data_IF_765109996071
#
_entry.id   IF_765109996071
#
_cell.length_a   1.000
_cell.length_b   1.000
_cell.length_c   1.000
_cell.angle_alpha   90.00
_cell.angle_beta   90.00
_cell.angle_gamma   90.00
#
_symmetry.space_group_name_H-M   'P 1'
#
loop_
_entity.id
_entity.type
_entity.pdbx_description
1 polymer ?
#
# COMPACT_ATOMS: atom_id res chain seq x y z
N UNK A 1 16.69 3.95 -13.60
CA UNK A 1 17.63 5.38 -14.36
C UNK A 1 16.76 5.59 -14.98
N UNK A 2 16.99 7.38 -14.82
CA UNK A 2 16.53 8.30 -15.67
C UNK A 2 16.52 9.36 -15.20
N UNK A 3 15.24 10.48 -16.07
CA UNK A 3 15.24 11.90 -15.67
C UNK A 3 14.62 11.76 -14.59
N UNK A 4 13.50 10.76 -14.45
CA UNK A 4 12.08 11.01 -13.17
C UNK A 4 13.11 11.32 -11.40
N UNK A 5 13.53 11.11 -11.42
CA UNK A 5 14.16 10.62 -10.07
C UNK A 5 15.40 11.63 -9.77
N UNK A 6 15.92 12.00 -10.57
CA UNK A 6 16.96 13.34 -10.59
C UNK A 6 17.64 13.52 -9.56
N UNK A 7 18.87 12.19 -10.10
CA UNK A 7 19.78 12.19 -9.39
C UNK A 7 19.59 11.38 -7.62
N UNK A 8 19.17 10.99 -7.40
CA UNK A 8 18.48 10.47 -5.63
C UNK A 8 19.64 9.95 -5.23
N UNK A 9 20.05 8.99 -5.02
CA UNK A 9 21.46 8.57 -4.93
C UNK A 9 22.48 9.08 -4.87
N UNK A 10 22.57 10.21 -5.57
CA UNK A 10 23.69 11.08 -5.07
C UNK A 10 23.03 12.48 -4.50
N UNK A 11 22.22 12.72 -4.58
CA UNK A 11 21.96 13.91 -3.62
C UNK A 11 21.76 13.11 -2.40
N UNK A 12 21.59 12.04 -1.73
CA UNK A 12 21.65 11.20 -0.38
C UNK A 12 23.08 11.33 0.22
N UNK A 13 23.61 11.13 -0.46
CA UNK A 13 25.73 10.68 -0.30
C UNK A 13 26.02 12.60 0.24
N UNK A 14 24.73 13.25 0.36
CA UNK A 14 25.38 14.63 0.40
C UNK A 14 24.39 14.93 2.26
N UNK A 15 23.61 14.07 2.43
CA UNK A 15 22.85 14.26 3.72
C UNK A 15 22.76 13.55 4.66
N UNK A 16 22.17 13.59 5.64
CA UNK A 16 21.96 12.63 7.22
C UNK A 16 21.13 11.95 6.30
N UNK A 17 21.02 10.51 7.22
CA UNK A 17 20.18 9.43 7.20
C UNK A 17 19.10 9.94 7.79
N UNK A 18 18.38 10.75 8.10
CA UNK A 18 16.90 11.58 8.41
C UNK A 18 16.39 12.49 7.24
N UNK A 19 17.76 12.87 6.47
CA UNK A 19 17.42 13.90 5.82
C UNK A 19 17.54 13.37 4.80
N UNK A 20 17.93 12.17 4.24
CA UNK A 20 17.71 11.55 3.00
C UNK A 20 16.41 10.53 3.05
N UNK A 21 15.79 10.23 4.13
CA UNK A 21 13.74 9.28 4.33
C UNK A 21 13.13 10.23 3.29
N UNK A 22 13.31 11.53 2.91
CA UNK A 22 12.18 11.97 2.24
C UNK A 22 12.33 11.42 0.82
N UNK A 23 13.09 11.08 0.55
CA UNK A 23 13.72 10.69 -1.11
C UNK A 23 13.50 9.50 -1.58
N UNK A 24 13.43 8.75 -0.29
CA UNK A 24 13.09 7.46 -0.17
C UNK A 24 11.28 7.06 -0.83
N UNK A 25 10.67 7.69 -0.25
CA UNK A 25 9.17 8.09 -0.20
C UNK A 25 8.95 8.22 -1.73
N UNK A 26 9.69 8.73 -3.16
CA UNK A 26 10.02 9.12 -3.88
C UNK A 26 10.18 7.94 -5.28
N UNK A 27 10.84 6.93 -4.63
CA UNK A 27 11.44 6.24 -5.40
C UNK A 27 10.50 5.09 -6.06
N UNK A 28 9.86 4.38 -5.35
CA UNK A 28 8.55 3.64 -5.54
C UNK A 28 7.12 5.06 -4.90
N UNK A 29 7.13 5.48 -6.23
CA UNK A 29 6.00 6.85 -4.91
C UNK A 29 4.24 5.98 -5.19
N UNK A 30 4.22 4.72 -4.91
CA UNK A 30 2.88 4.56 -5.01
C UNK A 30 3.05 4.03 -4.28
N UNK A 31 4.10 3.68 -3.18
CA UNK A 31 4.17 2.53 -2.39
C UNK A 31 5.03 3.32 -1.06
N UNK A 32 4.75 4.70 -0.78
CA UNK A 32 5.77 5.67 -0.12
C UNK A 32 6.01 5.18 1.29
N UNK A 33 5.29 4.77 2.00
CA UNK A 33 5.70 4.35 3.51
C UNK A 33 6.17 2.81 3.43
N UNK A 34 6.04 2.04 1.81
CA UNK A 34 6.71 1.01 2.05
C UNK A 34 8.61 1.26 1.98
N UNK A 35 8.69 2.07 1.24
CA UNK A 35 9.78 3.06 0.68
C UNK A 35 10.47 3.42 2.37
N UNK A 36 9.69 3.65 3.10
CA UNK A 36 10.62 4.23 4.57
C UNK A 36 10.46 3.31 5.30
N UNK A 37 10.05 2.50 5.27
CA UNK A 37 10.08 1.35 6.24
C UNK A 37 11.23 0.42 5.48
N UNK A 38 11.75 0.05 4.42
CA UNK A 38 12.79 -0.89 4.05
C UNK A 38 14.23 0.18 4.47
N UNK A 39 13.72 1.11 4.54
CA UNK A 39 15.22 1.90 4.19
C UNK A 39 15.14 2.24 6.28
N UNK A 40 13.82 2.82 6.90
CA UNK A 40 14.34 2.31 8.59
C UNK A 40 14.64 0.76 8.99
N UNK A 41 14.39 -0.29 8.81
CA UNK A 41 14.59 -1.67 8.78
C UNK A 41 16.65 -1.70 8.07
N UNK A 42 16.59 -1.20 7.40
CA UNK A 42 17.97 -1.66 7.27
C UNK A 42 18.93 -0.44 7.82
N UNK A 43 18.48 0.46 8.45
CA UNK A 43 19.10 1.40 9.44
C UNK A 43 18.82 1.19 10.97
N UNK A 44 18.03 0.65 11.25
CA UNK A 44 18.06 -0.30 12.66
C UNK A 44 18.60 -1.47 12.79
N UNK A 45 19.01 -2.31 11.65
CA UNK A 45 19.63 -3.62 11.20
C UNK A 45 21.11 -3.32 11.64
N UNK A 46 21.61 -1.70 11.00
CA UNK A 46 22.56 -1.85 10.91
C UNK A 46 22.97 -0.84 12.15
N UNK A 47 22.74 -0.94 13.31
CA UNK A 47 22.75 -0.04 14.58
C UNK A 47 22.49 -0.67 15.41
N UNK A 48 21.67 -1.79 15.60
CA UNK A 48 21.22 -3.13 16.61
C UNK A 48 19.96 -2.21 17.20
N UNK A 49 19.10 -1.12 16.69
CA UNK A 49 17.83 -0.65 17.72
C UNK A 49 17.01 -1.49 17.20
N UNK A 50 16.12 -1.38 18.56
CA UNK A 50 14.67 -1.92 19.11
C UNK A 50 14.17 -1.14 18.70
N UNK A 51 12.70 -0.98 17.99
CA UNK A 51 11.77 -0.95 17.87
C UNK A 51 10.20 -0.67 18.99
N UNK A 52 10.08 0.08 19.63
CA UNK A 52 9.21 -0.32 19.99
C UNK A 52 7.69 -0.65 19.89
N UNK A 53 7.41 -1.86 20.72
CA UNK A 53 6.20 -2.53 19.98
C UNK A 53 5.30 -1.67 19.54
N UNK A 54 4.57 -0.70 19.79
CA UNK A 54 3.27 0.31 19.31
C UNK A 54 3.42 1.00 18.02
N UNK A 55 4.91 1.48 17.88
CA UNK A 55 5.56 1.71 16.65
C UNK A 55 5.42 0.49 15.51
N UNK A 56 5.98 -0.49 15.79
CA UNK A 56 5.69 -1.59 14.79
C UNK A 56 4.26 -1.77 14.82
N UNK A 57 3.53 -1.69 15.52
CA UNK A 57 2.18 -1.79 14.85
C UNK A 57 1.60 -0.99 14.07
N UNK A 58 1.93 0.38 14.73
CA UNK A 58 1.65 1.71 13.75
C UNK A 58 2.22 1.47 11.95
N UNK A 59 3.16 0.84 11.91
CA UNK A 59 4.28 1.14 10.79
C UNK A 59 3.37 -0.73 10.30
N UNK A 60 3.28 -1.76 10.53
CA UNK A 60 2.33 -2.08 9.66
C UNK A 60 0.60 -1.75 9.00
N UNK A 61 0.62 -1.42 10.08
CA UNK A 61 -1.15 -0.54 9.72
C UNK A 61 -0.88 0.55 8.41
N UNK A 62 0.26 1.66 8.73
CA UNK A 62 0.60 2.09 7.77
C UNK A 62 1.11 1.99 6.04
N UNK A 63 1.68 0.02 6.46
CA UNK A 63 2.27 -0.58 4.95
C UNK A 63 1.08 -1.23 4.54
N UNK A 64 0.20 -1.87 5.43
CA UNK A 64 -0.97 -2.48 4.81
C UNK A 64 -1.99 -1.20 4.03
N UNK A 65 -1.82 -0.01 4.59
CA UNK A 65 -2.77 1.15 3.57
C UNK A 65 -2.24 1.25 2.48
N UNK A 66 -0.58 1.76 2.43
CA UNK A 66 0.15 1.75 1.43
C UNK A 66 -0.04 0.47 0.57
N UNK A 67 -0.31 -0.34 0.69
CA UNK A 67 -0.32 -1.31 0.06
C UNK A 67 -1.54 -1.47 -0.47
N UNK A 68 -2.64 -1.18 -0.40
CA UNK A 68 -3.83 -1.00 -0.60
C UNK A 68 -3.93 0.34 -1.97
N UNK A 69 -3.34 1.45 -1.54
CA UNK A 69 -2.87 2.94 -2.36
C UNK A 69 -1.90 2.18 -3.78
N UNK A 70 -1.16 1.45 -3.50
CA UNK A 70 -0.17 1.05 -4.68
C UNK A 70 -1.25 -0.02 -5.63
N UNK A 71 -1.86 -1.00 -4.53
CA UNK A 71 -2.46 -2.41 -5.46
C UNK A 71 -3.60 -1.32 -6.52
N UNK A 72 -4.75 -0.55 -5.85
CA UNK A 72 -5.44 0.28 -6.41
C UNK A 72 -4.74 1.54 -7.50
N UNK A 73 -3.74 1.72 -7.38
CA UNK A 73 -3.23 2.18 -8.63
C UNK A 73 -2.60 1.74 -9.86
N UNK A 74 -2.22 0.42 -9.42
CA UNK A 74 -1.81 -0.17 -10.35
C UNK A 74 -2.97 -0.89 -11.18
N UNK A 75 -4.01 -1.59 -10.28
CA UNK A 75 -5.25 -2.04 -10.92
C UNK A 75 -6.08 -1.05 -11.88
N UNK A 76 -6.09 0.17 -11.33
CA UNK A 76 -6.95 1.54 -11.91
C UNK A 76 -6.11 1.61 -13.27
N UNK A 77 -4.57 1.79 -13.32
CA UNK A 77 -3.62 2.02 -14.75
C UNK A 77 -3.76 0.63 -15.36
N UNK A 78 -3.75 -0.34 -14.78
CA UNK A 78 -3.68 -1.90 -16.00
C UNK A 78 -5.27 -1.98 -16.56
N UNK A 79 -6.13 -1.35 -15.58
CA UNK A 79 -7.64 -1.77 -16.65
C UNK A 79 -7.87 -0.47 -17.59
N UNK A 80 -7.44 0.79 -17.57
CA UNK A 80 -7.41 1.83 -18.12
C UNK A 80 -6.44 1.65 -19.42
N UNK A 81 -5.23 1.19 -19.24
CA UNK A 81 -4.52 0.53 -20.35
C UNK A 81 -5.19 -0.95 -21.33
N UNK A 82 -5.74 -1.50 -20.53
CA UNK A 82 -6.66 -2.77 -21.15
C UNK A 82 -8.18 -2.14 -21.72
N UNK A 83 -8.53 -0.87 -21.45
CA UNK A 83 -9.68 -0.23 -22.31
C UNK A 83 -11.16 0.17 -20.91
N UNK A 84 -10.86 -0.23 -19.82
CA UNK A 84 -11.65 -0.07 -18.54
C UNK A 84 -11.15 1.17 -17.74
N UNK A 85 -11.45 2.31 -18.47
CA UNK A 85 -11.21 3.48 -17.98
C UNK A 85 -12.03 3.81 -16.59
N UNK A 86 -13.20 3.47 -16.51
CA UNK A 86 -14.12 3.50 -15.12
C UNK A 86 -13.51 2.74 -13.59
N UNK A 87 -12.38 1.83 -14.32
CA UNK A 87 -11.83 1.20 -13.20
C UNK A 87 -10.87 1.86 -12.58
N UNK A 88 -9.74 3.12 -13.00
CA UNK A 88 -8.96 4.31 -12.58
C UNK A 88 -9.70 5.32 -12.13
N UNK A 89 -10.75 5.53 -12.53
CA UNK A 89 -11.96 6.62 -11.37
C UNK A 89 -12.05 6.01 -10.27
N UNK A 90 -12.67 5.13 -10.47
CA UNK A 90 -12.89 3.93 -9.13
C UNK A 90 -11.68 3.79 -8.67
N UNK A 91 -11.07 2.99 -9.02
CA UNK A 91 -9.53 3.35 -7.62
C UNK A 91 -9.53 4.25 -6.91
N UNK A 92 -9.36 5.64 -7.51
CA UNK A 92 -9.05 6.78 -7.23
C UNK A 92 -9.77 7.81 -5.85
N UNK A 93 -11.32 6.66 -6.17
CA UNK A 93 -12.06 7.29 -5.53
C UNK A 93 -11.66 6.55 -3.78
N UNK A 94 -11.31 5.41 -3.79
CA UNK A 94 -10.94 4.73 -2.31
C UNK A 94 -9.53 5.22 -2.11
N UNK A 95 -8.64 6.08 -3.85
CA UNK A 95 -7.12 6.32 -3.13
C UNK A 95 -7.36 7.63 -2.37
N UNK A 96 -8.47 8.36 -2.52
CA UNK A 96 -8.50 9.45 -1.60
C UNK A 96 -8.89 9.57 -0.14
N UNK A 97 -9.90 8.39 0.23
CA UNK A 97 -9.95 7.70 1.69
C UNK A 97 -8.64 7.63 2.40
N UNK A 98 -7.55 6.96 1.37
CA UNK A 98 -6.39 6.52 2.26
C UNK A 98 -5.32 7.67 2.38
N UNK A 99 -5.77 8.27 1.09
CA UNK A 99 -4.55 9.77 1.11
C UNK A 99 -5.52 10.71 2.53
N UNK A 100 -6.58 10.73 2.87
CA UNK A 100 -7.21 11.49 3.94
C UNK A 100 -6.04 11.08 5.47
N UNK A 101 -6.09 9.09 5.50
CA UNK A 101 -5.34 8.63 6.64
C UNK A 101 -4.03 9.17 6.48
N UNK A 102 -3.49 8.81 5.14
CA UNK A 102 -1.98 10.24 5.55
C UNK A 102 -1.44 10.82 6.23
N UNK A 103 -2.52 11.61 5.49
CA UNK A 103 -2.56 13.35 5.83
C UNK A 103 -2.93 13.34 7.35
N UNK A 104 -3.70 12.53 7.85
CA UNK A 104 -3.89 12.54 9.05
C UNK A 104 -2.72 12.43 10.28
N UNK A 105 -2.07 11.59 9.88
CA UNK A 105 -0.69 11.01 11.00
C UNK A 105 0.53 12.10 10.33
N UNK A 106 0.86 12.30 9.22
CA UNK A 106 1.83 13.13 8.47
C UNK A 106 1.97 14.34 8.08
N UNK A 107 0.95 15.17 8.25
CA UNK A 107 0.24 16.07 7.45
C UNK A 107 0.43 16.39 6.09
N UNK A 108 1.11 15.25 5.18
CA UNK A 108 1.45 15.21 3.82
C UNK A 108 0.35 13.93 3.25
N UNK A 109 -0.44 14.46 2.01
CA UNK A 109 -1.19 13.22 1.36
C UNK A 109 -0.43 12.03 0.81
N UNK A 110 0.62 12.43 0.20
CA UNK A 110 1.77 11.34 -0.45
C UNK A 110 2.91 11.18 0.33
N UNK A 111 3.90 11.95 0.09
CA UNK A 111 5.40 11.25 0.56
C UNK A 111 5.23 12.46 2.02
N UNK A 112 5.28 11.37 2.89
CA UNK A 112 4.73 11.41 4.27
C UNK A 112 5.96 11.63 4.75
N UNK A 113 6.95 11.39 4.80
CA UNK A 113 8.38 10.82 5.60
C UNK A 113 7.85 10.62 7.12
N UNK A 114 7.41 9.99 7.30
CA UNK A 114 6.21 9.15 8.50
C UNK A 114 6.80 8.24 9.51
N UNK A 115 7.74 7.39 8.96
CA UNK A 115 8.30 5.97 9.58
C UNK A 115 9.73 6.66 9.64
N UNK A 116 10.28 6.32 10.97
CA UNK A 116 11.94 7.72 11.31
C UNK A 116 12.81 5.58 11.79
N UNK A 117 13.66 5.73 11.68
CA UNK A 117 14.68 5.19 12.67
C UNK A 117 14.61 5.08 14.11
N UNK A 118 14.07 3.69 14.54
CA UNK A 118 13.69 3.75 15.68
C UNK A 118 12.07 3.85 16.06
N UNK A 119 11.53 4.33 15.27
CA UNK A 119 9.95 3.99 15.10
C UNK A 119 9.43 5.04 14.35
N UNK A 120 8.59 5.96 14.61
CA UNK A 120 7.17 6.44 13.77
C UNK A 120 7.60 7.93 14.22
N UNK A 121 7.54 9.24 13.67
CA UNK A 121 7.21 10.52 13.69
C UNK A 121 6.34 11.04 14.94
N UNK A 122 5.51 10.74 15.06
CA UNK A 122 4.60 10.93 16.09
C UNK A 122 3.86 9.61 16.37
N UNK A 123 2.89 9.72 17.73
CA UNK A 123 1.77 8.81 17.49
C UNK A 123 0.55 9.10 16.85
N UNK A 124 -0.61 8.44 16.69
CA UNK A 124 -1.94 7.91 15.65
C UNK A 124 -2.31 9.30 16.63
N UNK A 125 -3.50 10.27 15.98
CA UNK A 125 -3.64 11.24 16.65
C UNK A 125 -5.13 10.82 16.73
N UNK A 126 -5.76 10.85 18.03
CA UNK A 126 -7.15 10.56 18.70
C UNK A 126 -8.19 10.89 17.74
N UNK A 127 -7.97 12.13 17.08
CA UNK A 127 -9.05 12.83 16.04
C UNK A 127 -8.65 12.91 14.81
N UNK A 128 -9.40 12.63 13.83
CA UNK A 128 -9.25 12.87 12.63
C UNK A 128 -9.81 14.37 12.54
N UNK A 129 -8.91 15.68 11.33
CA UNK A 129 -9.39 16.72 11.34
C UNK A 129 -10.89 17.27 10.52
N UNK A 130 -11.71 18.08 11.50
CA UNK A 130 -13.42 18.14 10.72
C UNK A 130 -13.22 18.53 9.66
N UNK A 131 -12.53 18.47 8.46
CA UNK A 131 -12.92 18.71 7.42
C UNK A 131 -12.86 17.88 6.94
N UNK A 132 -12.30 16.92 7.44
CA UNK A 132 -11.80 15.20 6.83
C UNK A 132 -13.54 14.46 7.41
N UNK A 133 -14.23 14.66 8.65
CA UNK A 133 -15.48 14.32 8.79
C UNK A 133 -16.45 14.50 8.13
N UNK A 134 -16.54 15.70 7.36
CA UNK A 134 -17.81 16.17 6.66
C UNK A 134 -17.59 15.80 5.05
N UNK A 135 -16.55 15.13 4.91
CA UNK A 135 -16.58 14.06 3.63
C UNK A 135 -17.62 12.90 3.71
N UNK A 136 -17.70 12.04 4.82
CA UNK A 136 -17.97 11.09 5.04
C UNK A 136 -19.86 11.07 5.16
N UNK A 137 -20.50 10.88 3.72
CA UNK A 137 -21.55 10.46 3.65
C UNK A 137 -22.56 9.80 4.09
N UNK A 138 -21.65 8.46 4.83
CA UNK A 138 -22.45 7.39 4.76
C UNK A 138 -22.91 8.01 6.40
N UNK A 139 -24.26 7.59 6.68
CA UNK A 139 -25.42 7.93 7.86
C UNK A 139 -24.94 7.20 8.83
N UNK A 140 -24.45 5.98 8.50
CA UNK A 140 -24.12 4.89 9.34
C UNK A 140 -22.65 4.99 10.26
N UNK A 141 -21.98 5.49 9.30
CA UNK A 141 -20.28 5.81 9.74
C UNK A 141 -20.32 7.13 10.47
N UNK A 142 -21.56 8.08 10.19
CA UNK A 142 -21.61 9.45 10.64
C UNK A 142 -22.34 9.27 12.52
N UNK A 143 -23.13 8.31 12.29
CA UNK A 143 -23.73 7.31 14.09
C UNK A 143 -23.18 6.81 14.60
N UNK A 144 -21.52 6.30 14.26
CA UNK A 144 -20.87 5.65 14.98
C UNK A 144 -19.49 6.76 15.54
N UNK A 145 -19.96 8.10 14.95
CA UNK A 145 -18.83 9.27 15.38
C UNK A 145 -19.65 9.62 16.42
N UNK A 146 -18.71 9.58 17.55
CA UNK A 146 -19.47 10.27 18.63
C UNK A 146 -20.26 11.52 19.08
N UNK A 147 -21.10 11.67 19.69
CA UNK A 147 -21.61 12.83 19.72
C UNK A 147 -21.66 14.55 18.93
N UNK A 148 -19.77 14.60 19.23
CA UNK A 148 -19.27 15.63 18.40
C UNK A 148 -18.85 15.79 17.48
N UNK A 149 -19.04 14.70 16.55
CA UNK A 149 -18.54 14.25 15.18
C UNK A 149 -17.43 14.25 15.06
N UNK A 150 -16.75 14.26 15.73
CA UNK A 150 -15.16 14.03 15.89
C UNK A 150 -14.28 12.06 15.85
N UNK A 151 -14.63 11.62 14.90
CA UNK A 151 -14.28 10.14 14.91
C UNK A 151 -12.30 10.43 14.96
N UNK A 152 -11.75 9.17 15.74
CA UNK A 152 -10.83 8.57 15.86
C UNK A 152 -10.80 8.48 14.16
N UNK A 153 -8.94 8.56 13.86
CA UNK A 153 -8.06 7.92 12.67
C UNK A 153 -8.52 6.14 12.82
N UNK A 154 -8.73 5.72 13.78
CA UNK A 154 -8.91 4.15 14.20
C UNK A 154 -10.63 3.66 13.38
N UNK A 155 -11.37 4.65 14.08
CA UNK A 155 -12.97 4.93 13.58
C UNK A 155 -13.11 4.91 11.97
N UNK A 156 -12.47 5.73 11.45
CA UNK A 156 -12.18 5.82 10.17
C UNK A 156 -11.74 5.06 9.24
N UNK A 157 -10.74 4.05 9.64
CA UNK A 157 -9.45 2.91 9.33
C UNK A 157 -10.96 1.99 9.57
N UNK A 158 -11.66 1.69 9.99
CA UNK A 158 -12.68 0.45 10.72
C UNK A 158 -13.79 0.75 9.76
N UNK A 159 -14.19 1.67 9.22
CA UNK A 159 -15.07 2.56 8.50
C UNK A 159 -14.77 1.89 6.86
N UNK A 160 -13.38 2.55 6.49
CA UNK A 160 -13.30 2.51 5.47
C UNK A 160 -12.75 0.66 5.08
N UNK A 161 -12.44 -0.22 5.68
CA UNK A 161 -12.19 -1.64 5.69
C UNK A 161 -13.57 -2.00 5.47
N UNK A 162 -14.77 -1.62 6.21
CA UNK A 162 -15.88 -2.43 6.43
C UNK A 162 -16.63 -2.20 4.59
N UNK A 163 -16.07 -0.75 4.03
CA UNK A 163 -16.76 0.04 3.48
C UNK A 163 -16.03 -0.76 1.93
N UNK A 164 -14.83 -0.83 2.16
CA UNK A 164 -13.73 -1.51 1.04
C UNK A 164 -14.16 -2.84 0.31
N UNK A 165 -14.84 -3.45 1.47
CA UNK A 165 -15.30 -4.95 0.78
C UNK A 165 -16.33 -5.02 -0.10
N UNK A 166 -17.48 -3.96 0.18
CA UNK A 166 -18.27 -3.66 -1.19
C UNK A 166 -17.38 -3.09 -2.42
N UNK A 167 -16.70 -2.06 -2.80
CA UNK A 167 -15.70 -1.96 -3.53
C UNK A 167 -15.34 -2.98 -4.07
N UNK A 168 -14.53 -3.86 -3.46
CA UNK A 168 -13.85 -5.13 -3.99
C UNK A 168 -14.79 -5.72 -5.07
N UNK A 169 -15.84 -5.83 -4.72
CA UNK A 169 -17.15 -6.97 -5.26
C UNK A 169 -17.19 -6.00 -6.78
N UNK A 170 -17.35 -4.53 -6.79
CA UNK A 170 -17.48 -3.71 -7.47
C UNK A 170 -16.30 -3.80 -8.80
N UNK A 171 -15.12 -4.12 -8.47
CA UNK A 171 -13.98 -4.19 -8.91
C UNK A 171 -14.12 -5.54 -9.65
N UNK A 172 -14.23 -6.65 -9.12
CA UNK A 172 -14.75 -7.90 -9.64
C UNK A 172 -16.11 -8.25 -10.83
N UNK A 173 -17.39 -7.53 -10.35
CA UNK A 173 -17.93 -7.24 -11.43
C UNK A 173 -17.63 -6.81 -12.91
N UNK A 174 -16.77 -5.66 -12.60
CA UNK A 174 -16.07 -5.01 -13.85
C UNK A 174 -15.19 -5.27 -14.49
N UNK A 175 -14.32 -6.51 -13.81
CA UNK A 175 -13.02 -6.85 -14.76
C UNK A 175 -13.21 -8.72 -14.47
N UNK A 176 -13.57 -9.25 -13.43
CA UNK A 176 -13.23 -10.83 -13.32
C UNK A 176 -13.39 -11.18 -13.98
N UNK A 177 -14.88 -11.41 -14.39
CA UNK A 177 -16.02 -11.93 -15.54
C UNK A 177 -15.73 -10.86 -17.02
N UNK A 178 -15.06 -10.29 -17.09
CA UNK A 178 -15.19 -9.21 -18.77
C UNK A 178 -14.72 -9.77 -19.44
N UNK A 179 -15.25 -9.77 -20.56
CA UNK A 179 -14.62 -11.09 -21.60
C UNK A 179 -13.45 -10.32 -22.28
N UNK A 180 -13.51 -8.68 -22.48
CA UNK A 180 -12.48 -7.79 -22.49
C UNK A 180 -11.24 -7.95 -22.43
N UNK A 181 -11.62 -7.89 -20.78
CA UNK A 181 -10.29 -8.34 -20.07
C UNK A 181 -9.85 -9.68 -20.01
N UNK A 182 -10.73 -10.55 -20.11
CA UNK A 182 -9.95 -11.98 -20.29
C UNK A 182 -9.46 -11.72 -21.33
N UNK A 183 -9.81 -11.51 -22.57
CA UNK A 183 -9.02 -11.63 -23.78
C UNK A 183 -7.75 -10.72 -23.93
N UNK A 184 -7.37 -10.34 -22.96
CA UNK A 184 -6.15 -9.26 -23.22
C UNK A 184 -5.43 -9.95 -22.01
N UNK A 185 -5.73 -10.71 -21.38
CA UNK A 185 -4.83 -10.95 -19.81
C UNK A 185 -4.40 -12.82 -19.88
N UNK A 186 -5.66 -13.45 -20.09
CA UNK A 186 -5.37 -14.74 -19.74
C UNK A 186 -4.43 -15.27 -21.05
N UNK A 187 -3.64 -16.32 -20.77
CA UNK A 187 -3.01 -16.61 -21.46
C UNK A 187 -1.41 -15.54 -22.08
N UNK A 188 -1.54 -14.23 -21.76
CA UNK A 188 -0.61 -13.44 -21.77
C UNK A 188 0.17 -13.13 -20.69
N UNK A 189 1.81 -12.61 -21.49
CA UNK A 189 2.75 -12.96 -20.62
C UNK A 189 3.31 -13.73 -19.90
N UNK A 190 2.84 -14.53 -19.92
CA UNK A 190 3.23 -16.60 -19.34
C UNK A 190 4.86 -16.42 -18.69
N UNK A 191 4.91 -16.53 -17.32
CA UNK A 191 5.91 -16.57 -16.73
C UNK A 191 6.10 -17.83 -15.83
N UNK A 192 7.14 -18.70 -16.52
CA UNK A 192 7.12 -20.08 -16.02
C UNK A 192 8.10 -19.59 -14.93
N UNK A 193 7.72 -20.81 -13.25
CA UNK A 193 8.45 -20.22 -12.26
C UNK A 193 9.41 -20.27 -11.96
N UNK A 194 10.36 -21.44 -12.55
CA UNK A 194 12.20 -21.37 -12.91
C UNK A 194 12.60 -20.00 -13.74
N UNK A 195 11.83 -19.39 -14.68
CA UNK A 195 12.44 -18.39 -15.37
C UNK A 195 12.01 -17.09 -14.21
N UNK A 196 11.31 -17.12 -13.63
CA UNK A 196 10.54 -16.10 -12.84
C UNK A 196 12.08 -16.27 -11.50
N UNK A 197 12.38 -17.17 -10.98
CA UNK A 197 13.13 -17.38 -10.07
C UNK A 197 14.61 -16.94 -10.20
N UNK A 198 14.71 -17.41 -11.67
CA UNK A 198 16.01 -16.77 -12.42
C UNK A 198 16.34 -15.60 -12.47
N UNK A 199 15.31 -14.93 -12.83
CA UNK A 199 15.13 -13.10 -13.30
C UNK A 199 14.88 -12.15 -11.91
N UNK A 200 14.96 -13.03 -10.90
CA UNK A 200 14.79 -12.34 -9.14
C UNK A 200 13.78 -11.63 -9.10
N UNK A 201 12.72 -12.26 -10.06
CA UNK A 201 10.69 -12.13 -9.36
C UNK A 201 10.93 -11.88 -7.94
N UNK A 202 10.07 -10.87 -7.79
CA UNK A 202 9.53 -11.23 -6.58
C UNK A 202 7.77 -10.59 -6.25
N UNK A 203 6.57 -10.65 -4.83
CA UNK A 203 6.02 -10.31 -4.49
C UNK A 203 4.66 -10.85 -5.93
N UNK A 204 3.39 -9.92 -6.12
CA UNK A 204 2.77 -10.64 -7.59
C UNK A 204 3.26 -11.36 -8.36
N UNK A 205 4.46 -11.15 -8.95
CA UNK A 205 4.76 -11.44 -10.07
C UNK A 205 5.27 -12.55 -10.10
N UNK A 206 6.01 -13.20 -8.93
CA UNK A 206 6.62 -14.31 -8.32
C UNK A 206 4.91 -15.24 -7.87
N UNK A 207 4.16 -15.13 -7.50
CA UNK A 207 3.46 -15.43 -6.55
C UNK A 207 2.08 -15.84 -8.21
N UNK A 208 1.71 -14.88 -8.94
CA UNK A 208 1.19 -15.00 -9.72
C UNK A 208 1.99 -16.57 -10.75
N UNK A 209 3.06 -16.57 -10.59
CA UNK A 209 3.72 -18.07 -11.37
C UNK A 209 3.65 -19.20 -10.33
N UNK A 210 2.76 -19.42 -9.58
CA UNK A 210 2.78 -19.95 -8.60
C UNK A 210 3.54 -20.87 -7.84
N UNK A 211 4.47 -19.65 -7.19
CA UNK A 211 5.30 -19.65 -5.88
C UNK A 211 5.02 -18.99 -5.14
N UNK A 212 4.00 -19.60 -3.66
CA UNK A 212 4.22 -18.77 -2.36
C UNK A 212 4.91 -18.43 -1.35
N UNK A 213 5.76 -17.22 -2.20
CA UNK A 213 6.84 -16.29 -1.59
C UNK A 213 6.25 -15.10 -0.82
N UNK A 214 5.71 -14.75 0.53
CA UNK A 214 5.59 -13.54 0.96
C UNK A 214 6.71 -13.57 2.15
N UNK A 215 7.49 -12.07 1.52
CA UNK A 215 8.47 -11.70 3.19
C UNK A 215 7.55 -11.63 4.41
N UNK A 216 6.49 -11.18 4.46
CA UNK A 216 5.76 -10.88 5.94
C UNK A 216 5.75 -12.18 6.48
N UNK A 217 5.94 -13.55 5.72
CA UNK A 217 5.12 -14.47 6.39
C UNK A 217 6.57 -15.55 6.16
N UNK A 218 7.60 -15.38 5.16
CA UNK A 218 9.23 -15.93 5.27
C UNK A 218 10.45 -15.73 6.19
N UNK A 219 9.93 -14.17 6.46
CA UNK A 219 11.04 -13.55 7.20
C UNK A 219 10.29 -12.13 7.65
N UNK A 220 9.29 -13.05 8.85
CA UNK A 220 8.49 -11.84 9.26
C UNK A 220 9.61 -10.47 10.07
N UNK A 221 8.93 -9.37 9.35
CA UNK A 221 10.05 -7.86 10.37
C UNK A 221 8.45 -7.08 11.07
N UNK A 222 9.12 -6.55 11.79
CA UNK A 222 8.03 -5.76 12.96
C UNK A 222 7.02 -6.68 13.71
N UNK A 223 5.54 -6.83 13.99
CA UNK A 223 4.85 -7.53 14.07
C UNK A 223 3.71 -8.63 13.16
N UNK A 224 4.73 -8.08 12.13
CA UNK A 224 3.82 -9.24 10.90
C UNK A 224 3.41 -10.99 11.06
N UNK A 225 4.71 -11.78 12.30
CA UNK A 225 4.55 -12.84 12.70
C UNK A 225 3.06 -12.75 13.56
N UNK A 226 2.35 -11.78 14.13
CA UNK A 226 1.51 -11.86 14.72
C UNK A 226 -0.22 -11.41 14.07
N UNK A 227 -0.01 -11.60 12.40
CA UNK A 227 -0.89 -11.02 11.95
C UNK A 227 -1.07 -12.45 11.20
N UNK A 228 -2.83 -12.80 11.20
CA UNK A 228 -3.18 -13.82 10.29
C UNK A 228 -4.02 -13.11 8.93
N UNK A 229 -3.28 -13.60 7.67
CA UNK A 229 -3.57 -13.73 6.49
C UNK A 229 -3.02 -14.30 5.73
N UNK A 230 -3.64 -14.69 4.33
CA UNK A 230 -3.68 -15.75 3.15
C UNK A 230 -2.67 -14.82 2.46
N UNK A 231 -1.90 -15.87 1.65
CA UNK A 231 -1.19 -15.66 0.53
C UNK A 231 -1.91 -16.14 -0.38
N UNK A 232 -2.35 -15.09 -1.77
CA UNK A 232 -2.43 -15.83 -3.12
C UNK A 232 -1.83 -15.91 -3.56
N UNK A 233 -2.00 -16.87 -4.59
CA UNK A 233 -0.61 -17.94 -5.47
C UNK A 233 -1.58 -18.60 -6.82
N UNK A 234 -1.33 -17.64 -7.95
CA UNK A 234 -1.45 -17.80 -9.10
C UNK A 234 -1.45 -19.42 -9.37
N UNK A 235 -1.49 -19.59 -10.77
CA UNK A 235 -1.30 -21.17 -11.80
C UNK A 235 -0.71 -21.48 -12.53
N UNK A 236 -0.88 -20.14 -13.86
CA UNK A 236 -0.52 -20.16 -15.11
C UNK A 236 0.90 -19.14 -15.69
N UNK A 237 0.55 -17.99 -14.57
CA UNK A 237 1.68 -17.04 -14.48
C UNK A 237 1.19 -15.85 -15.26
N UNK A 238 0.14 -16.06 -15.83
CA UNK A 238 0.30 -15.21 -16.97
C UNK A 238 -0.85 -13.66 -16.30
N UNK A 239 -1.04 -12.81 -16.97
CA UNK A 239 -1.47 -11.49 -16.78
C UNK A 239 -2.62 -11.25 -15.62
N UNK A 240 -3.63 -12.17 -15.98
CA UNK A 240 -4.68 -12.84 -15.27
C UNK A 240 -4.65 -13.11 -13.95
N UNK A 241 -3.43 -14.11 -13.70
CA UNK A 241 -3.23 -14.41 -12.34
C UNK A 241 -2.37 -13.20 -11.85
N UNK A 242 -2.23 -12.17 -12.18
CA UNK A 242 -0.89 -11.38 -11.42
C UNK A 242 -2.37 -10.46 -11.04
N UNK A 243 -3.43 -10.44 -11.50
CA UNK A 243 -4.65 -9.38 -11.57
C UNK A 243 -5.68 -10.49 -10.21
#
# INVERSE_FOLDING_TARGET
IGLLHRATEKLAEHKTYIQSLPYMDRLDYVSMMCNEHAYCLAIEKLLGLEVPIRAQYIRVLFSEITRLLNHLMWLGSHGNDCGSSTILIYAFREREDLFDMYEAVSGARMHAAYFRPGGVYRDLPDEMPQYKVSKIKNAKALARMNENRQGSLLDFIDDFSQRFVKHMEEYHTLLTDNRIWKQRTVGIGVMQPERALNLGLTGPMLRGSGIAWDLRKTQPYDVYDRMDFDIPVGKTGDCYDRY
#
